data_IF_288506350551
#
_entry.id   IF_288506350551
#
_cell.length_a   1.000
_cell.length_b   1.000
_cell.length_c   1.000
_cell.angle_alpha   90.00
_cell.angle_beta   90.00
_cell.angle_gamma   90.00
#
_symmetry.space_group_name_H-M   'P 1'
#
loop_
_entity.id
_entity.type
_entity.pdbx_description
1 polymer ?
#
# COMPACT_ATOMS: atom_id res chain seq x y z
N UNK A 1 50.41 -30.15 17.80
CA UNK A 1 49.68 -31.30 18.38
C UNK A 1 48.45 -30.61 18.69
N UNK A 2 46.95 -31.40 18.49
CA UNK A 2 46.15 -31.14 19.33
C UNK A 2 45.80 -30.23 20.58
N UNK A 3 44.88 -29.59 20.81
CA UNK A 3 43.56 -29.49 21.29
C UNK A 3 42.44 -29.12 21.50
N UNK A 4 41.26 -29.51 20.82
CA UNK A 4 39.91 -29.43 20.33
C UNK A 4 39.25 -28.08 21.34
N UNK A 5 38.94 -26.65 20.46
CA UNK A 5 38.02 -26.25 21.30
C UNK A 5 36.28 -27.13 20.89
N UNK A 6 35.92 -27.19 21.78
CA UNK A 6 34.37 -27.89 21.28
C UNK A 6 33.18 -26.50 21.14
N UNK A 7 32.96 -26.78 20.21
CA UNK A 7 32.12 -26.10 20.21
C UNK A 7 30.58 -26.99 20.52
N UNK A 8 30.09 -26.46 21.32
CA UNK A 8 28.46 -27.02 21.44
C UNK A 8 27.40 -26.58 20.56
N UNK A 9 27.23 -27.68 19.89
CA UNK A 9 25.86 -27.98 18.97
C UNK A 9 24.76 -27.49 20.08
N UNK A 10 24.39 -26.28 19.92
CA UNK A 10 22.80 -26.19 20.72
C UNK A 10 21.81 -26.67 19.68
N UNK A 11 21.80 -27.33 19.65
CA UNK A 11 20.14 -27.99 18.98
C UNK A 11 19.10 -27.02 19.32
N UNK A 12 18.86 -25.79 19.23
CA UNK A 12 17.47 -25.24 19.48
C UNK A 12 16.68 -25.52 18.08
N UNK A 13 15.79 -26.26 18.60
CA UNK A 13 14.37 -26.33 17.85
C UNK A 13 13.52 -25.35 18.25
N UNK A 14 14.12 -24.50 17.61
CA UNK A 14 12.97 -22.79 17.08
C UNK A 14 11.80 -23.49 16.30
N UNK A 15 10.73 -23.60 17.24
CA UNK A 15 9.16 -23.76 16.35
C UNK A 15 9.68 -22.48 15.93
N UNK A 16 9.58 -21.90 14.38
CA UNK A 16 9.34 -20.50 14.05
C UNK A 16 7.80 -20.49 14.08
N UNK A 17 7.07 -20.00 14.88
CA UNK A 17 6.21 -18.95 15.07
C UNK A 17 5.96 -18.14 14.19
N UNK A 18 5.86 -17.94 12.40
CA UNK A 18 5.23 -17.32 11.69
C UNK A 18 4.25 -16.20 12.29
N UNK A 19 5.17 -14.94 12.62
CA UNK A 19 4.38 -13.79 13.48
C UNK A 19 4.21 -13.09 11.53
N UNK A 20 3.03 -13.78 11.47
CA UNK A 20 2.00 -12.96 10.48
C UNK A 20 2.13 -11.68 10.73
N UNK A 21 2.37 -11.16 9.78
CA UNK A 21 1.70 -9.71 9.69
C UNK A 21 0.57 -9.13 10.27
N UNK A 22 -0.24 -9.11 11.53
CA UNK A 22 -1.34 -8.79 11.68
C UNK A 22 -2.01 -7.58 10.48
N UNK A 23 -2.85 -8.20 9.42
CA UNK A 23 -3.56 -7.68 8.72
C UNK A 23 -4.51 -7.14 9.62
N UNK A 24 -5.41 -5.65 10.00
CA UNK A 24 -6.22 -5.75 10.98
C UNK A 24 -7.06 -6.40 11.17
N UNK A 25 -7.64 -7.15 12.00
CA UNK A 25 -8.85 -7.91 11.92
C UNK A 25 -9.75 -8.21 11.21
N UNK A 26 -9.93 -8.80 9.99
CA UNK A 26 -11.20 -9.49 9.72
C UNK A 26 -11.31 -10.52 10.89
N UNK A 27 -12.89 -10.05 10.88
CA UNK A 27 -13.54 -11.07 11.94
C UNK A 27 -12.78 -12.38 12.35
N UNK A 28 -12.77 -12.13 13.77
CA UNK A 28 -11.97 -13.78 14.54
C UNK A 28 -12.60 -14.99 13.78
N UNK A 29 -11.72 -15.79 12.96
CA UNK A 29 -11.97 -17.00 12.30
C UNK A 29 -12.39 -17.92 13.20
N UNK A 30 -12.10 -17.96 14.56
CA UNK A 30 -13.08 -18.62 15.68
C UNK A 30 -14.68 -18.98 15.68
N UNK A 31 -15.24 -19.06 14.94
CA UNK A 31 -16.50 -19.34 15.30
C UNK A 31 -16.97 -20.07 16.53
N UNK A 32 -17.30 -19.70 17.37
CA UNK A 32 -17.76 -20.19 18.88
C UNK A 32 -19.03 -21.33 18.61
N UNK A 33 -18.77 -22.10 19.60
CA UNK A 33 -20.32 -22.74 19.86
C UNK A 33 -21.61 -22.49 20.14
N UNK A 34 -22.08 -22.26 18.68
CA UNK A 34 -23.76 -21.64 18.45
C UNK A 34 -23.87 -20.73 17.63
N UNK A 35 -22.61 -20.13 17.08
CA UNK A 35 -22.27 -19.03 16.00
C UNK A 35 -22.84 -19.40 15.10
N UNK A 36 -23.22 -18.79 13.51
CA UNK A 36 -24.69 -19.29 12.53
C UNK A 36 -23.34 -18.39 11.41
N UNK A 37 -23.28 -19.56 10.71
CA UNK A 37 -22.07 -19.35 9.54
C UNK A 37 -22.54 -17.98 8.43
N UNK A 38 -21.99 -17.52 7.91
CA UNK A 38 -22.62 -16.45 6.81
C UNK A 38 -22.28 -17.18 5.69
N UNK A 39 -23.39 -17.87 5.05
CA UNK A 39 -22.88 -18.56 3.79
C UNK A 39 -22.97 -17.60 2.62
N UNK A 40 -23.66 -16.69 2.90
CA UNK A 40 -23.98 -15.63 1.41
C UNK A 40 -24.08 -13.99 1.99
N UNK A 41 -24.05 -13.42 1.13
CA UNK A 41 -23.94 -12.27 1.40
C UNK A 41 -24.48 -11.62 0.05
N UNK A 42 -25.00 -10.61 -0.09
CA UNK A 42 -25.98 -9.63 -1.09
C UNK A 42 -26.32 -8.32 -0.58
N UNK A 43 -26.06 -7.90 -1.89
CA UNK A 43 -26.53 -6.33 -2.02
C UNK A 43 -27.78 -6.53 -2.95
N UNK A 44 -28.63 -5.81 -2.53
CA UNK A 44 -29.93 -5.06 -3.79
C UNK A 44 -30.11 -3.95 -3.89
N UNK A 45 -31.20 -3.25 -4.94
CA UNK A 45 -30.87 -2.00 -5.47
C UNK A 45 -29.45 -0.69 -5.27
N UNK A 46 -28.97 -1.40 -5.32
CA UNK A 46 -27.49 -0.86 -6.10
C UNK A 46 -27.46 -1.08 -7.75
N UNK A 47 -26.73 -0.03 -7.65
CA UNK A 47 -26.98 0.14 -9.36
C UNK A 47 -25.44 1.21 -9.66
N UNK A 48 -25.24 1.87 -8.74
CA UNK A 48 -23.86 2.96 -9.03
C UNK A 48 -22.61 2.02 -8.43
N UNK A 49 -22.50 1.06 -7.91
CA UNK A 49 -21.81 0.65 -7.64
C UNK A 49 -22.11 -1.52 -7.64
N UNK A 50 -20.93 -2.01 -7.38
CA UNK A 50 -20.84 -3.39 -8.07
C UNK A 50 -20.97 -4.10 -6.21
N UNK A 51 -21.57 -5.23 -5.93
CA UNK A 51 -21.45 -6.02 -5.20
C UNK A 51 -20.21 -6.42 -4.38
N UNK A 52 -18.82 -6.69 -5.41
CA UNK A 52 -17.75 -6.87 -5.18
C UNK A 52 -17.16 -5.03 -4.41
N UNK A 53 -17.36 -4.03 -4.76
CA UNK A 53 -17.19 -2.86 -4.07
C UNK A 53 -17.53 -2.82 -2.91
N UNK A 54 -19.09 -2.83 -2.98
CA UNK A 54 -19.47 -2.87 -1.68
C UNK A 54 -19.19 -3.76 -0.29
N UNK A 55 -19.19 -5.25 -0.85
CA UNK A 55 -18.43 -6.28 0.01
C UNK A 55 -16.56 -5.54 0.81
N UNK A 56 -16.14 -5.21 -0.39
CA UNK A 56 -14.81 -4.47 0.14
C UNK A 56 -15.43 -3.07 1.31
N UNK A 57 -16.49 -2.62 1.45
CA UNK A 57 -17.39 -1.54 2.47
C UNK A 57 -17.40 -2.53 3.56
N UNK A 58 -17.44 -3.48 3.97
CA UNK A 58 -18.05 -4.39 5.13
C UNK A 58 -17.29 -5.15 5.83
N UNK A 59 -17.53 -5.22 7.10
CA UNK A 59 -15.86 -6.63 7.61
C UNK A 59 -17.08 -8.01 7.51
N UNK A 60 -18.72 -8.08 7.54
CA UNK A 60 -19.38 -8.88 7.11
C UNK A 60 -18.49 -9.74 5.71
N UNK A 61 -18.03 -11.11 5.39
CA UNK A 61 -17.80 -12.02 4.69
C UNK A 61 -18.36 -12.98 4.29
N UNK A 62 -18.81 -13.47 3.31
CA UNK A 62 -19.04 -14.95 3.56
C UNK A 62 -18.25 -15.72 3.40
N UNK A 63 -18.51 -17.25 4.24
CA UNK A 63 -17.53 -18.21 3.93
C UNK A 63 -17.03 -18.72 2.75
N UNK A 64 -15.17 -19.31 2.89
CA UNK A 64 -14.85 -19.15 1.62
C UNK A 64 -15.34 -19.97 0.38
N UNK A 65 -15.09 -19.71 -0.53
CA UNK A 65 -15.58 -20.43 -1.77
C UNK A 65 -15.56 -22.25 -2.14
N UNK A 66 -14.32 -22.46 -1.16
CA UNK A 66 -14.08 -23.88 -1.40
C UNK A 66 -15.47 -24.47 -0.45
N UNK A 67 -15.88 -23.93 0.89
CA UNK A 67 -16.78 -24.37 1.81
C UNK A 67 -18.12 -23.89 0.97
N UNK A 68 -18.58 -23.04 0.29
CA UNK A 68 -20.24 -22.60 -0.12
C UNK A 68 -20.33 -23.28 -1.36
N UNK A 69 -18.97 -23.81 -1.95
CA UNK A 69 -19.63 -24.91 -3.42
C UNK A 69 -18.77 -25.79 -3.39
N UNK A 70 -17.83 -26.30 -2.79
CA UNK A 70 -17.34 -27.95 -2.81
C UNK A 70 -17.67 -28.37 -1.38
N UNK A 71 -18.35 -28.02 -0.58
CA UNK A 71 -18.84 -28.10 0.44
C UNK A 71 -17.80 -29.00 1.68
N UNK A 72 -16.04 -28.63 1.52
CA UNK A 72 -15.42 -29.28 2.00
C UNK A 72 -15.34 -28.50 3.77
N UNK A 73 -15.35 -29.23 4.55
CA UNK A 73 -15.76 -28.46 6.18
C UNK A 73 -14.41 -28.20 6.61
N UNK A 74 -12.98 -28.31 6.03
CA UNK A 74 -11.74 -27.81 6.65
C UNK A 74 -11.62 -26.13 5.92
N UNK A 75 -12.16 -25.89 4.91
CA UNK A 75 -12.61 -24.44 4.35
C UNK A 75 -12.73 -23.67 5.21
N UNK A 76 -12.15 -22.28 4.67
CA UNK A 76 -12.43 -21.08 5.94
C UNK A 76 -13.95 -20.64 5.92
N UNK A 77 -14.56 -20.89 7.34
CA UNK A 77 -15.97 -20.62 8.03
C UNK A 77 -15.36 -19.04 8.24
N UNK A 78 -16.90 -18.04 7.59
CA UNK A 78 -16.74 -17.23 8.53
C UNK A 78 -18.09 -17.12 9.50
N UNK A 79 -17.99 -16.59 10.28
CA UNK A 79 -19.49 -16.31 11.41
C UNK A 79 -20.20 -14.79 11.16
N UNK A 80 -21.32 -15.07 12.18
CA UNK A 80 -22.18 -14.02 11.69
C UNK A 80 -21.85 -13.00 13.09
N UNK A 81 -21.25 -11.73 13.12
CA UNK A 81 -20.88 -11.31 14.23
C UNK A 81 -21.93 -9.89 13.93
N UNK A 82 -23.15 -9.89 14.72
CA UNK A 82 -24.10 -9.54 15.31
C UNK A 82 -24.09 -8.16 15.51
N UNK A 83 -23.03 -7.51 16.66
CA UNK A 83 -22.74 -6.67 16.69
C UNK A 83 -21.80 -5.84 15.42
N UNK A 84 -21.67 -6.82 14.09
CA UNK A 84 -20.76 -6.06 13.36
C UNK A 84 -22.07 -5.24 12.40
N UNK A 85 -22.78 -6.13 12.22
CA UNK A 85 -23.77 -5.88 11.45
C UNK A 85 -24.68 -4.29 11.09
N UNK A 86 -24.49 -3.89 12.30
CA UNK A 86 -24.77 -2.40 12.68
C UNK A 86 -24.04 -1.04 11.95
N UNK A 87 -22.43 -1.44 12.28
CA UNK A 87 -21.54 -1.02 11.78
C UNK A 87 -21.50 -0.99 10.30
N UNK A 88 -21.66 -2.21 9.74
CA UNK A 88 -21.40 -2.43 8.39
C UNK A 88 -22.66 -1.80 7.58
N UNK A 89 -23.60 -1.47 8.36
CA UNK A 89 -25.02 -0.32 7.34
C UNK A 89 -24.56 0.89 7.49
N UNK A 90 -23.76 1.29 8.57
CA UNK A 90 -23.05 2.60 8.70
C UNK A 90 -21.89 2.77 7.50
N UNK A 91 -20.67 2.35 7.69
CA UNK A 91 -20.07 2.00 6.77
C UNK A 91 -20.89 2.25 4.94
N UNK A 92 -21.91 1.51 4.71
CA UNK A 92 -22.05 1.40 3.68
C UNK A 92 -22.93 2.82 3.03
N UNK A 93 -23.40 3.24 4.56
CA UNK A 93 -24.47 4.63 4.24
C UNK A 93 -23.19 5.72 4.02
N UNK A 94 -22.23 5.57 4.55
CA UNK A 94 -20.39 6.55 4.54
C UNK A 94 -19.94 6.06 3.19
N UNK A 95 -20.05 5.25 3.20
CA UNK A 95 -19.47 4.47 1.05
C UNK A 95 -20.13 5.04 0.36
N UNK A 96 -21.39 5.41 1.02
CA UNK A 96 -22.58 6.36 -0.82
C UNK A 96 -22.14 7.88 -0.19
N UNK A 97 -22.49 8.21 0.67
CA UNK A 97 -22.16 9.66 1.13
C UNK A 97 -21.24 10.36 0.38
N UNK A 98 -20.09 9.77 0.87
CA UNK A 98 -18.77 9.99 0.00
C UNK A 98 -18.53 10.50 -1.36
N UNK A 99 -19.65 8.97 -1.56
CA UNK A 99 -19.35 9.29 -3.79
C UNK A 99 -20.79 9.80 -3.79
N UNK A 100 -21.40 10.71 -3.53
CA UNK A 100 -22.30 11.96 -3.72
C UNK A 100 -23.71 11.37 -3.18
N UNK A 101 -23.98 10.51 -2.57
CA UNK A 101 -25.34 9.89 -2.07
C UNK A 101 -26.14 10.67 -1.05
N UNK A 102 -26.31 11.73 -1.23
CA UNK A 102 -26.71 12.26 0.28
C UNK A 102 -27.56 11.47 1.05
N UNK A 103 -28.66 10.99 0.61
CA UNK A 103 -30.09 10.24 0.89
C UNK A 103 -29.65 9.15 0.50
N UNK A 104 -29.23 8.30 1.15
CA UNK A 104 -28.36 6.64 0.67
C UNK A 104 -29.67 6.14 1.72
N UNK A 105 -29.98 5.15 1.97
CA UNK A 105 -30.80 4.24 3.00
C UNK A 105 -30.50 3.29 3.03
N UNK A 106 -30.08 2.35 3.71
CA UNK A 106 -29.56 0.58 4.14
C UNK A 106 -30.31 -0.11 5.09
N UNK A 107 -30.50 -1.07 4.85
CA UNK A 107 -31.54 -2.11 5.60
C UNK A 107 -30.58 -3.42 5.67
N UNK A 108 -30.48 -3.86 6.98
CA UNK A 108 -29.76 -5.15 6.97
C UNK A 108 -31.14 -6.00 6.66
N UNK A 109 -31.09 -7.07 6.37
CA UNK A 109 -31.92 -8.15 6.63
C UNK A 109 -31.10 -9.80 6.33
N UNK A 110 -31.51 -10.49 7.53
CA UNK A 110 -30.79 -11.66 7.94
C UNK A 110 -31.90 -12.97 7.66
N UNK A 111 -31.65 -13.80 6.96
CA UNK A 111 -32.14 -14.76 6.49
C UNK A 111 -31.68 -15.93 6.98
N UNK A 112 -32.61 -17.02 7.64
CA UNK A 112 -32.04 -17.74 8.19
C UNK A 112 -31.62 -18.79 6.86
N UNK A 113 -31.28 -19.63 6.51
CA UNK A 113 -30.95 -20.68 5.03
C UNK A 113 -30.84 -22.10 5.92
N UNK A 114 -30.75 -22.34 7.33
CA UNK A 114 -30.90 -23.41 8.42
C UNK A 114 -30.29 -22.92 9.76
N UNK A 115 -30.69 -24.49 10.17
CA UNK A 115 -29.98 -24.33 11.59
C UNK A 115 -28.85 -23.10 11.87
N UNK A 116 -28.14 -23.56 11.45
CA UNK A 116 -26.62 -22.73 11.80
C UNK A 116 -25.67 -22.32 10.31
N UNK A 117 -26.76 -21.76 9.44
CA UNK A 117 -26.19 -20.84 8.38
C UNK A 117 -27.07 -20.42 7.96
N UNK A 118 -27.04 -19.06 7.40
CA UNK A 118 -27.39 -17.32 7.16
C UNK A 118 -27.24 -16.81 6.00
N UNK A 119 -28.14 -16.20 5.19
CA UNK A 119 -27.90 -15.32 4.30
C UNK A 119 -27.66 -14.05 5.27
N UNK A 120 -26.81 -12.64 4.78
CA UNK A 120 -27.11 -10.99 4.75
C UNK A 120 -27.20 -11.14 3.78
N UNK A 121 -28.12 -9.73 3.49
CA UNK A 121 -28.83 -9.27 2.40
C UNK A 121 -28.56 -7.58 3.02
N UNK A 122 -28.34 -6.82 2.28
CA UNK A 122 -28.06 -5.12 2.32
C UNK A 122 -28.97 -4.48 1.82
N UNK A 123 -30.05 -4.46 1.37
CA UNK A 123 -30.73 -3.53 1.07
C UNK A 123 -30.92 -2.15 0.80
N UNK A 124 -30.53 -1.56 -0.35
CA UNK A 124 -29.89 -0.52 -0.53
C UNK A 124 -30.94 0.80 -1.57
N UNK A 125 -31.04 1.88 -1.02
CA UNK A 125 -31.95 2.77 -1.66
C UNK A 125 -30.75 4.24 -1.66
N UNK A 126 -30.31 3.67 -2.93
CA UNK A 126 -29.37 5.09 -3.34
C UNK A 126 -29.45 6.43 -2.92
N UNK A 127 -30.49 6.75 -3.80
CA UNK A 127 -31.03 7.86 -3.89
C UNK A 127 -30.58 9.06 -5.03
N UNK A 128 -30.69 10.23 -5.31
CA UNK A 128 -30.38 11.00 -6.17
C UNK A 128 -28.84 11.16 -6.09
N UNK A 129 -27.99 11.21 -6.94
CA UNK A 129 -26.99 11.62 -6.45
C UNK A 129 -26.68 12.66 -7.03
N UNK A 130 -25.67 13.78 -6.04
CA UNK A 130 -25.19 14.79 -6.09
C UNK A 130 -23.97 14.91 -7.64
N UNK A 131 -24.20 16.02 -8.54
CA UNK A 131 -23.78 16.38 -9.56
C UNK A 131 -23.11 17.40 -9.30
N UNK A 132 -21.53 17.33 -10.44
CA UNK A 132 -20.37 18.84 -10.13
C UNK A 132 -21.22 19.49 -11.47
N UNK A 133 -21.49 20.86 -10.96
CA UNK A 133 -21.89 21.52 -11.73
C UNK A 133 -20.35 22.72 -12.04
N UNK A 134 -19.43 22.51 -11.40
CA UNK A 134 -18.44 23.75 -11.55
C UNK A 134 -17.45 22.56 -11.26
N UNK A 135 -15.89 22.78 -11.75
CA UNK A 135 -14.61 22.50 -10.93
C UNK A 135 -14.10 23.43 -11.37
N UNK A 136 -13.60 23.99 -10.49
CA UNK A 136 -12.57 25.27 -11.08
C UNK A 136 -10.88 24.81 -10.57
N UNK A 137 -9.68 24.85 -11.20
CA UNK A 137 -8.15 24.97 -10.21
C UNK A 137 -7.79 26.48 -10.57
N UNK A 138 -7.15 26.76 -9.72
CA UNK A 138 -6.63 28.05 -9.46
C UNK A 138 -5.22 27.57 -9.16
N UNK A 139 -4.22 28.84 -8.90
CA UNK A 139 -3.13 29.19 -8.59
C UNK A 139 -2.04 28.27 -9.32
N UNK A 140 -2.29 27.62 -10.74
CA UNK A 140 -1.83 27.30 -11.80
C UNK A 140 -0.90 28.66 -13.35
N UNK A 141 -1.25 30.35 -12.71
CA UNK A 141 -1.18 31.06 -13.65
C UNK A 141 0.25 30.83 -14.07
N UNK A 142 1.12 31.21 -12.79
CA UNK A 142 2.77 31.30 -13.12
C UNK A 142 3.44 29.85 -13.24
N UNK A 143 3.13 28.45 -14.16
CA UNK A 143 3.37 27.30 -14.07
C UNK A 143 3.29 27.72 -15.72
N UNK A 144 4.50 26.96 -16.04
CA UNK A 144 4.35 26.50 -17.48
C UNK A 144 3.73 25.26 -18.12
N UNK A 145 2.98 25.82 -19.18
CA UNK A 145 2.07 24.04 -19.50
C UNK A 145 1.15 23.88 -18.54
N UNK A 146 0.58 24.74 -17.85
CA UNK A 146 -0.27 24.10 -16.49
C UNK A 146 -1.98 23.30 -16.94
N UNK A 147 -1.62 23.10 -18.40
CA UNK A 147 -2.99 22.32 -19.10
C UNK A 147 -2.60 20.94 -18.45
N UNK A 148 -1.06 20.77 -18.25
CA UNK A 148 -0.72 19.03 -18.68
C UNK A 148 -0.76 18.59 -17.15
N UNK A 149 -0.82 19.29 -16.07
CA UNK A 149 -1.49 19.30 -14.90
C UNK A 149 -2.83 19.22 -14.46
N UNK A 150 -4.05 19.30 -15.40
CA UNK A 150 -5.09 19.37 -15.08
C UNK A 150 -5.34 18.53 -15.64
N UNK A 151 -4.97 17.94 -17.06
CA UNK A 151 -5.80 17.07 -17.76
C UNK A 151 -6.08 15.57 -17.42
N UNK A 152 -7.18 14.96 -17.63
CA UNK A 152 -7.41 13.59 -17.66
C UNK A 152 -7.89 13.38 -16.22
N UNK A 153 -8.27 14.59 -15.16
CA UNK A 153 -8.63 14.38 -13.75
C UNK A 153 -9.93 13.34 -13.81
N UNK A 154 -9.91 12.02 -12.29
CA UNK A 154 -10.67 12.06 -11.90
C UNK A 154 -12.13 11.80 -12.08
N UNK A 155 -12.10 13.69 -12.14
CA UNK A 155 -13.35 14.31 -12.05
C UNK A 155 -13.20 15.55 -13.29
N UNK A 156 -14.81 15.65 -13.27
CA UNK A 156 -15.25 16.79 -14.27
C UNK A 156 -16.67 17.35 -14.09
N UNK A 157 -16.71 18.43 -14.42
CA UNK A 157 -18.21 18.78 -14.60
C UNK A 157 -19.27 17.64 -15.07
N UNK A 158 -20.47 17.72 -14.53
CA UNK A 158 -21.31 17.17 -15.13
C UNK A 158 -20.89 15.43 -14.51
N UNK A 159 -20.41 15.02 -13.91
CA UNK A 159 -20.24 13.83 -13.45
C UNK A 159 -20.89 13.66 -12.33
N UNK A 160 -20.57 12.58 -11.72
CA UNK A 160 -21.41 12.51 -9.89
C UNK A 160 -20.01 12.84 -8.85
N UNK A 161 -20.48 13.92 -7.73
CA UNK A 161 -19.69 14.28 -6.92
C UNK A 161 -19.34 12.98 -5.98
N UNK A 162 -18.09 13.20 -6.24
CA UNK A 162 -17.07 11.63 -5.32
C UNK A 162 -16.07 12.54 -4.72
N UNK A 163 -16.04 12.39 -3.27
CA UNK A 163 -15.49 13.13 -2.88
C UNK A 163 -13.50 11.87 -2.81
N UNK A 164 -13.71 10.65 -3.04
CA UNK A 164 -12.39 10.04 -3.30
C UNK A 164 -12.05 10.35 -4.88
N UNK A 165 -12.67 10.52 -5.89
CA UNK A 165 -11.97 11.04 -7.07
C UNK A 165 -11.48 12.28 -7.15
N UNK A 166 -11.84 13.71 -6.14
CA UNK A 166 -11.81 14.42 -5.41
C UNK A 166 -10.54 14.92 -4.91
N UNK A 167 -10.20 13.70 -4.07
CA UNK A 167 -9.07 13.43 -3.42
C UNK A 167 -7.74 12.70 -4.32
N UNK A 168 -8.13 12.00 -5.20
CA UNK A 168 -7.21 11.40 -6.25
C UNK A 168 -7.49 12.41 -7.61
N UNK A 169 -7.66 13.50 -7.82
CA UNK A 169 -7.50 14.30 -8.58
C UNK A 169 -6.04 15.12 -8.01
N UNK A 170 -6.58 15.55 -6.80
CA UNK A 170 -5.80 16.30 -5.91
C UNK A 170 -4.11 16.00 -5.63
N UNK A 171 -4.39 14.47 -5.60
CA UNK A 171 -2.60 13.66 -5.50
C UNK A 171 -2.31 13.67 -6.81
N UNK A 172 -3.23 13.49 -7.82
CA UNK A 172 -2.45 13.38 -9.31
C UNK A 172 -1.86 14.71 -9.34
N UNK A 173 -2.49 15.64 -9.43
CA UNK A 173 -1.89 17.46 -9.50
C UNK A 173 -0.65 17.55 -9.03
N UNK A 174 -0.74 17.36 -7.84
CA UNK A 174 0.52 17.70 -6.61
C UNK A 174 1.27 16.74 -7.35
N UNK A 175 1.30 15.52 -7.42
CA UNK A 175 2.64 15.06 -7.96
C UNK A 175 3.13 14.77 -9.21
N UNK A 176 1.91 15.10 -10.85
CA UNK A 176 2.61 15.73 -11.39
C UNK A 176 3.50 17.10 -11.31
N UNK A 177 3.02 18.08 -10.29
CA UNK A 177 3.80 19.78 -10.38
C UNK A 177 5.16 19.26 -9.44
N UNK A 178 5.13 17.97 -8.51
CA UNK A 178 6.43 17.33 -7.69
C UNK A 178 7.54 16.88 -8.84
N UNK A 179 7.01 16.26 -9.90
CA UNK A 179 7.77 15.82 -11.19
C UNK A 179 7.87 16.47 -11.90
N UNK A 180 7.33 17.66 -11.90
CA UNK A 180 7.71 18.64 -12.76
C UNK A 180 8.86 20.13 -12.39
N UNK A 181 8.83 19.68 -10.82
CA UNK A 181 9.99 20.51 -10.46
C UNK A 181 9.81 21.28 -9.13
N UNK A 182 8.40 21.15 -8.81
CA UNK A 182 7.62 21.81 -7.51
C UNK A 182 7.61 20.84 -5.87
N UNK A 183 8.81 20.58 -5.63
CA UNK A 183 8.63 19.69 -4.66
C UNK A 183 7.64 20.21 -3.34
N UNK A 184 8.01 21.74 -3.43
CA UNK A 184 6.58 21.63 -2.02
C UNK A 184 4.94 22.30 -3.15
N UNK A 185 4.89 21.96 -3.94
CA UNK A 185 3.66 21.94 -4.07
C UNK A 185 2.60 21.66 -3.57
N UNK A 186 1.38 22.28 -2.90
CA UNK A 186 0.33 21.83 -2.36
C UNK A 186 -1.17 21.98 -2.96
N UNK A 187 -1.98 21.50 -2.81
CA UNK A 187 -3.23 21.78 -3.17
C UNK A 187 -4.12 22.37 -1.68
N UNK A 188 -4.37 23.27 -1.58
CA UNK A 188 -6.05 23.84 -0.48
C UNK A 188 -6.97 23.19 -1.90
N UNK A 189 -7.71 23.00 -0.68
CA UNK A 189 -8.97 22.50 -0.56
C UNK A 189 -10.15 23.44 0.04
N UNK A 190 -11.09 24.33 -0.33
CA UNK A 190 -11.87 25.19 0.58
C UNK A 190 -12.93 23.85 0.22
N UNK A 191 -13.86 24.31 1.74
CA UNK A 191 -14.61 22.95 1.64
C UNK A 191 -15.87 23.28 0.53
N UNK A 192 -16.15 22.06 -0.26
CA UNK A 192 -17.07 22.25 -1.51
C UNK A 192 -18.22 22.82 -1.06
N UNK A 193 -18.77 23.67 -2.07
CA UNK A 193 -20.12 24.11 -1.69
C UNK A 193 -21.13 22.77 -2.37
N UNK A 194 -22.31 22.30 -1.44
CA UNK A 194 -22.90 21.47 -2.15
C UNK A 194 -24.16 21.93 -1.93
N UNK A 195 -24.97 21.70 -2.54
CA UNK A 195 -26.45 21.82 -2.36
C UNK A 195 -26.91 21.29 -2.85
N UNK A 196 -27.49 20.66 -1.11
CA UNK A 196 -28.33 18.75 -1.33
C UNK A 196 -29.91 19.14 -1.81
N UNK A 197 -30.13 20.24 -1.21
CA UNK A 197 -31.82 20.29 -2.08
C UNK A 197 -31.60 20.43 -3.88
N UNK A 198 -30.89 20.95 -4.57
CA UNK A 198 -30.69 21.05 -5.78
C UNK A 198 -29.92 19.86 -6.78
N UNK A 199 -29.01 19.37 -5.54
CA UNK A 199 -28.15 17.69 -6.04
C UNK A 199 -26.68 18.48 -6.51
N UNK A 200 -26.55 19.58 -6.39
CA UNK A 200 -25.48 19.94 -7.19
C UNK A 200 -24.29 20.72 -6.46
N UNK A 201 -22.68 19.74 -6.58
CA UNK A 201 -21.71 20.35 -6.54
C UNK A 201 -20.75 21.96 -6.99
N UNK A 202 -20.06 22.50 -6.25
CA UNK A 202 -19.10 23.20 -6.90
C UNK A 202 -17.99 22.63 -5.91
N UNK A 203 -16.90 22.92 -6.87
CA UNK A 203 -15.62 22.65 -6.19
C UNK A 203 -14.00 23.54 -6.74
N UNK A 204 -13.59 24.02 -5.70
CA UNK A 204 -12.52 24.85 -6.39
C UNK A 204 -10.97 24.24 -5.75
N UNK A 205 -9.98 23.93 -6.48
CA UNK A 205 -8.93 23.07 -6.26
C UNK A 205 -7.64 24.42 -6.24
N UNK A 206 -7.25 24.85 -5.12
CA UNK A 206 -6.21 26.30 -5.09
C UNK A 206 -5.01 25.10 -4.77
N UNK A 207 -4.12 25.76 -5.84
CA UNK A 207 -2.95 24.97 -5.95
C UNK A 207 -1.96 26.31 -5.32
N UNK A 208 -1.09 26.02 -5.21
CA UNK A 208 0.22 26.65 -4.54
C UNK A 208 1.18 25.53 -4.78
N UNK A 209 1.88 25.94 -5.94
CA UNK A 209 2.93 25.22 -6.60
C UNK A 209 4.46 25.48 -5.98
N UNK A 210 4.74 26.46 -5.25
CA UNK A 210 5.73 26.86 -4.88
C UNK A 210 6.64 27.60 -5.85
N UNK A 211 8.14 27.61 -5.09
CA UNK A 211 9.30 27.87 -6.14
C UNK A 211 9.91 26.48 -7.25
N UNK A 212 10.04 27.20 -8.73
CA UNK A 212 10.94 25.73 -9.32
C UNK A 212 12.02 25.43 -8.67
N UNK A 213 12.29 24.39 -8.34
CA UNK A 213 13.57 23.57 -7.59
C UNK A 213 14.41 22.65 -8.17
N UNK A 214 15.78 23.05 -8.15
CA UNK A 214 16.61 21.71 -8.83
C UNK A 214 17.10 21.02 -8.05
N UNK A 215 17.44 19.92 -8.35
CA UNK A 215 18.71 19.42 -6.70
C UNK A 215 20.09 20.05 -6.96
N UNK A 216 20.32 20.01 -5.48
CA UNK A 216 21.52 20.52 -5.14
C UNK A 216 22.61 19.05 -4.63
N UNK A 217 23.54 19.24 -3.64
CA UNK A 217 24.03 18.60 -3.37
C UNK A 217 23.40 17.12 -3.03
N UNK A 218 23.74 16.16 -2.44
CA UNK A 218 23.62 15.49 -1.98
C UNK A 218 24.47 14.64 -0.66
N UNK A 219 23.86 15.02 0.85
CA UNK A 219 24.76 14.34 2.46
C UNK A 219 24.23 13.19 2.64
N UNK A 220 25.14 12.51 2.64
CA UNK A 220 24.60 11.19 2.71
C UNK A 220 25.41 10.64 4.66
N UNK A 221 24.52 10.19 4.93
CA UNK A 221 24.70 9.81 6.35
C UNK A 221 24.30 8.19 6.46
N UNK A 222 25.56 7.22 6.68
CA UNK A 222 25.35 5.98 6.57
C UNK A 222 25.72 5.47 8.18
N UNK A 223 25.14 4.55 8.65
CA UNK A 223 25.45 3.81 10.03
C UNK A 223 25.76 2.25 9.16
N UNK A 224 26.65 1.92 9.83
CA UNK A 224 26.95 0.65 9.72
C UNK A 224 26.23 -0.63 10.05
N UNK A 225 26.20 -1.45 10.03
CA UNK A 225 25.81 -2.89 10.62
C UNK A 225 26.19 -3.18 11.66
N UNK A 226 25.47 -2.98 12.91
CA UNK A 226 25.96 -3.27 14.15
C UNK A 226 27.59 -2.86 14.86
N UNK A 227 28.25 -3.42 15.47
CA UNK A 227 29.55 -2.94 15.29
C UNK A 227 30.82 -3.31 14.40
N UNK A 228 30.17 -2.80 13.14
CA UNK A 228 30.97 -3.58 11.79
C UNK A 228 31.79 -1.40 11.64
N UNK A 229 32.69 -1.70 10.81
CA UNK A 229 33.32 -1.06 10.14
C UNK A 229 32.41 -0.42 8.73
N UNK A 230 32.02 1.08 8.16
CA UNK A 230 31.40 1.18 6.99
C UNK A 230 32.01 0.38 5.83
N UNK A 231 31.18 -0.47 4.99
CA UNK A 231 31.65 -1.09 4.18
C UNK A 231 31.07 -0.07 2.42
N UNK A 232 30.03 0.40 2.52
CA UNK A 232 30.00 1.38 1.06
C UNK A 232 30.50 2.51 1.32
N UNK A 233 31.47 2.55 0.08
CA UNK A 233 31.52 4.15 -0.12
C UNK A 233 30.52 5.40 -0.36
N UNK A 234 30.59 6.54 -0.42
CA UNK A 234 29.70 7.46 -0.59
C UNK A 234 29.62 7.40 -1.85
N UNK A 235 30.77 7.14 -2.98
CA UNK A 235 30.97 7.52 -4.27
C UNK A 235 29.87 5.82 -4.81
N UNK A 236 30.01 4.85 -4.07
CA UNK A 236 29.16 3.90 -4.69
C UNK A 236 27.87 4.15 -4.39
N UNK A 237 27.13 4.74 -2.94
CA UNK A 237 25.68 5.17 -2.86
C UNK A 237 25.67 6.47 -3.70
N UNK A 238 26.42 7.46 -3.91
CA UNK A 238 26.00 8.25 -5.33
C UNK A 238 25.97 7.42 -6.63
N UNK A 239 26.63 7.19 -7.13
CA UNK A 239 26.26 6.51 -8.35
C UNK A 239 24.89 5.50 -8.38
N UNK A 240 24.88 4.93 -6.85
CA UNK A 240 23.30 3.71 -7.24
C UNK A 240 22.40 4.91 -7.43
N UNK A 241 22.25 5.88 -6.17
CA UNK A 241 21.03 7.12 -6.06
C UNK A 241 20.66 7.52 -8.08
N UNK A 242 21.90 7.77 -8.54
CA UNK A 242 21.76 7.92 -10.02
C UNK A 242 21.11 9.60 -9.99
N UNK A 243 21.30 10.26 -8.86
CA UNK A 243 20.77 12.01 -8.79
C UNK A 243 21.63 13.23 -9.02
N UNK A 244 21.51 13.67 -10.30
CA UNK A 244 22.97 14.80 -10.71
C UNK A 244 22.29 15.89 -10.32
N UNK A 245 23.64 16.59 -9.70
CA UNK A 245 23.20 18.00 -9.17
C UNK A 245 22.48 18.80 -10.16
N UNK A 246 21.77 19.99 -10.27
CA UNK A 246 21.21 20.94 -11.25
C UNK A 246 19.96 20.29 -11.63
N UNK A 247 20.03 19.16 -12.27
CA UNK A 247 18.41 18.83 -13.18
C UNK A 247 17.25 18.60 -11.73
N UNK A 248 16.03 19.99 -13.01
CA UNK A 248 15.02 19.54 -12.37
C UNK A 248 14.48 18.44 -10.86
N UNK A 249 14.18 18.88 -9.56
CA UNK A 249 13.53 17.96 -8.97
C UNK A 249 12.33 17.16 -9.34
N UNK A 250 12.67 15.98 -8.79
CA UNK A 250 11.58 14.79 -9.64
C UNK A 250 11.28 14.21 -8.56
N UNK A 251 9.61 13.75 -7.76
CA UNK A 251 9.54 12.95 -6.52
C UNK A 251 10.01 11.39 -6.86
N UNK A 252 9.90 11.04 -8.56
CA UNK A 252 9.93 9.98 -8.68
C UNK A 252 11.44 9.28 -8.97
N UNK A 253 11.65 9.99 -9.56
CA UNK A 253 13.51 10.13 -9.57
C UNK A 253 14.10 9.63 -8.07
N UNK A 254 13.82 10.48 -6.51
CA UNK A 254 14.02 9.64 -5.38
C UNK A 254 12.95 8.57 -5.19
N UNK A 255 12.02 8.47 -5.67
CA UNK A 255 11.65 7.28 -5.39
C UNK A 255 12.54 5.73 -5.88
N UNK A 256 12.70 5.90 -7.02
CA UNK A 256 13.20 5.20 -7.90
C UNK A 256 15.06 5.18 -7.35
N UNK A 257 15.71 6.57 -6.74
CA UNK A 257 16.58 5.86 -6.28
C UNK A 257 16.93 5.43 -4.99
N UNK A 258 15.84 5.23 -3.96
CA UNK A 258 15.50 4.73 -2.66
C UNK A 258 15.49 3.10 -2.99
N UNK A 259 13.83 2.93 -4.01
CA UNK A 259 14.11 1.21 -4.75
C UNK A 259 15.68 1.31 -5.23
N UNK A 260 16.48 1.63 -5.92
CA UNK A 260 17.45 1.04 -6.29
C UNK A 260 18.56 0.66 -4.83
N UNK A 261 18.32 1.30 -4.46
CA UNK A 261 18.99 1.26 -3.01
C UNK A 261 19.25 -0.12 -1.93
N UNK A 262 17.85 -0.01 -1.92
CA UNK A 262 16.61 -1.54 -1.03
C UNK A 262 16.89 -2.73 -1.77
N UNK A 263 17.17 -2.71 -3.31
CA UNK A 263 17.24 -3.69 -4.45
C UNK A 263 18.76 -4.39 -4.32
N UNK A 264 19.30 -3.49 -3.42
CA UNK A 264 20.83 -4.25 -3.25
C UNK A 264 20.61 -5.13 -2.13
N UNK A 265 19.92 -5.21 -1.21
CA UNK A 265 20.06 -5.99 0.15
C UNK A 265 21.18 -5.42 1.26
N UNK A 266 22.05 -4.62 0.83
CA UNK A 266 23.02 -4.25 1.39
C UNK A 266 22.19 -3.25 2.51
N UNK A 267 21.41 -2.60 2.30
CA UNK A 267 20.86 -1.60 3.01
C UNK A 267 19.56 -1.98 3.61
N UNK A 268 19.26 -2.42 5.24
CA UNK A 268 17.95 -2.47 5.72
C UNK A 268 17.09 -1.04 6.22
N UNK A 269 17.39 0.00 6.38
CA UNK A 269 16.53 1.01 5.72
C UNK A 269 17.22 1.78 4.56
N UNK A 270 16.93 3.04 4.21
CA UNK A 270 17.14 3.93 3.49
C UNK A 270 15.95 4.98 3.12
N UNK A 271 16.41 6.22 3.75
CA UNK A 271 15.28 7.28 3.68
C UNK A 271 16.31 8.43 2.87
N UNK A 272 15.47 9.16 1.92
CA UNK A 272 15.97 10.29 1.07
C UNK A 272 14.75 11.33 0.93
N UNK A 273 15.54 12.32 1.43
CA UNK A 273 14.39 13.64 1.61
C UNK A 273 15.38 14.79 1.67
N UNK A 274 14.43 16.02 1.13
CA UNK A 274 15.30 17.06 1.11
C UNK A 274 15.13 17.85 2.11
N UNK A 275 16.12 18.79 2.57
CA UNK A 275 16.77 19.70 3.58
C UNK A 275 15.19 20.48 3.90
N UNK A 276 14.78 21.09 4.95
CA UNK A 276 13.85 22.12 5.33
C UNK A 276 14.09 23.01 4.03
N UNK A 277 13.05 22.91 2.67
CA UNK A 277 13.06 23.65 2.29
C UNK A 277 12.08 25.12 2.18
N UNK A 278 13.23 25.85 2.20
CA UNK A 278 12.74 27.34 2.62
C UNK A 278 11.72 27.43 1.61
N UNK A 279 10.46 28.33 1.60
CA UNK A 279 9.50 29.20 0.63
C UNK A 279 10.19 29.42 -0.31
N UNK A 280 11.03 29.91 -0.93
CA UNK A 280 11.81 30.47 -1.61
C UNK A 280 12.87 30.04 -2.25
N UNK A 281 13.27 28.80 -1.86
CA UNK A 281 15.15 28.10 -2.25
C UNK A 281 14.27 27.69 -3.46
N UNK A 282 15.10 27.33 -4.34
CA UNK A 282 15.35 27.52 -5.80
C UNK A 282 16.50 25.98 -6.22
N UNK A 283 17.47 25.41 -5.02
CA UNK A 283 17.93 24.46 -4.95
C UNK A 283 17.88 23.51 -3.61
N UNK A 284 17.90 22.68 -3.45
CA UNK A 284 17.34 21.33 -2.82
C UNK A 284 18.54 20.68 -2.61
N UNK A 285 19.28 20.79 -1.17
CA UNK A 285 20.39 19.45 -0.97
C UNK A 285 19.48 18.54 -0.40
N UNK A 286 19.66 17.31 -0.72
CA UNK A 286 19.08 15.84 -0.77
C UNK A 286 20.28 14.95 0.78
N UNK A 287 19.29 14.57 1.97
CA UNK A 287 19.80 14.21 2.68
C UNK A 287 19.46 12.22 2.75
N UNK A 288 20.52 11.82 2.00
CA UNK A 288 20.30 10.26 2.25
C UNK A 288 20.53 9.79 3.46
N UNK A 289 19.49 9.21 4.15
CA UNK A 289 20.31 8.51 5.58
C UNK A 289 20.15 6.91 5.90
N UNK A 290 21.22 6.35 5.52
CA UNK A 290 21.13 4.88 5.21
C UNK A 290 21.48 3.54 6.82
N UNK A 291 20.79 2.50 7.08
CA UNK A 291 21.51 1.88 7.34
C UNK A 291 21.92 0.77 7.00
N UNK A 292 23.38 0.38 7.31
CA UNK A 292 24.21 -1.01 6.31
C UNK A 292 23.36 -2.29 6.91
N UNK A 293 23.28 -3.31 6.43
CA UNK A 293 22.82 -4.74 6.63
C UNK A 293 23.79 -5.47 6.93
N UNK A 294 23.50 -6.86 7.19
CA UNK A 294 24.75 -7.80 7.10
C UNK A 294 25.07 -7.98 5.61
N UNK A 295 25.98 -7.79 5.32
CA UNK A 295 26.21 -7.99 3.90
C UNK A 295 26.84 -9.32 3.08
N UNK A 296 27.10 -10.37 4.04
CA UNK A 296 27.00 -11.81 3.86
C UNK A 296 25.47 -12.86 4.49
N UNK A 297 24.67 -13.69 3.93
CA UNK A 297 23.64 -14.41 4.72
C UNK A 297 24.04 -15.87 3.48
N UNK A 298 23.98 -16.69 4.68
CA UNK A 298 23.35 -18.15 4.69
C UNK A 298 21.95 -18.50 4.63
N UNK A 299 21.34 -19.27 3.55
CA UNK A 299 20.14 -20.04 3.74
C UNK A 299 20.16 -21.35 3.48
N UNK A 300 19.70 -22.10 4.33
CA UNK A 300 19.24 -23.35 4.32
C UNK A 300 17.71 -23.72 4.04
N UNK A 301 17.09 -24.66 3.39
CA UNK A 301 16.34 -25.13 3.24
C UNK A 301 16.23 -26.36 2.64
N UNK A 302 14.63 -27.07 3.23
CA UNK A 302 14.50 -28.58 2.57
C UNK A 302 12.77 -28.40 2.15
N UNK A 303 12.33 -29.12 1.48
CA UNK A 303 11.01 -29.73 1.11
C UNK A 303 10.85 -31.00 0.36
N UNK A 304 9.96 -31.43 0.40
CA UNK A 304 9.18 -32.58 -0.53
C UNK A 304 7.63 -32.30 -1.61
N UNK A 305 8.39 -32.78 -2.61
CA UNK A 305 7.48 -32.87 -3.59
C UNK A 305 7.16 -34.36 -4.31
N UNK A 306 5.61 -33.99 -4.75
CA UNK A 306 5.55 -35.73 -5.69
C UNK A 306 6.24 -36.15 -6.86
N UNK A 307 7.14 -35.30 -7.33
CA UNK A 307 7.79 -35.59 -8.47
C UNK A 307 8.87 -35.47 -8.22
N UNK A 308 9.65 -34.44 -6.81
CA UNK A 308 11.33 -33.94 -7.23
C UNK A 308 11.53 -35.10 -5.83
N UNK A 309 10.56 -35.95 -4.88
CA UNK A 309 11.13 -36.36 -3.84
C UNK A 309 11.32 -35.30 -2.60
N UNK A 310 12.50 -35.62 -1.73
CA UNK A 310 12.87 -34.94 -0.76
C UNK A 310 14.01 -33.95 -1.78
N UNK A 311 13.95 -32.56 -0.65
CA UNK A 311 15.13 -31.32 -1.60
C UNK A 311 15.48 -30.49 -0.68
N UNK A 312 17.17 -30.68 -0.85
CA UNK A 312 17.94 -29.44 0.19
C UNK A 312 18.53 -28.33 -0.77
N UNK A 313 18.25 -27.32 -0.23
CA UNK A 313 18.38 -26.31 -1.01
C UNK A 313 19.23 -25.31 0.18
N UNK A 314 20.69 -25.13 -0.76
CA UNK A 314 21.96 -23.70 0.29
C UNK A 314 22.14 -22.96 -0.71
N UNK A 315 22.21 -21.46 -0.23
CA UNK A 315 21.89 -20.28 -0.49
C UNK A 315 23.25 -19.39 0.35
N UNK A 316 24.12 -19.00 -0.37
CA UNK A 316 25.47 -18.24 0.02
C UNK A 316 24.84 -16.92 -0.53
N UNK A 317 24.51 -15.62 0.17
CA UNK A 317 24.55 -14.17 -0.65
C UNK A 317 25.60 -13.33 -0.51
N UNK A 318 26.58 -12.69 -0.75
CA UNK A 318 26.80 -11.42 -0.88
C UNK A 318 26.14 -9.92 -1.97
N UNK A 319 25.82 -9.20 -0.36
CA UNK A 319 25.68 -8.21 -1.12
C UNK A 319 25.98 -6.49 -1.52
N UNK A 320 27.25 -6.63 -1.44
CA UNK A 320 28.90 -6.22 -1.64
C UNK A 320 29.86 -6.58 -2.06
N UNK A 321 29.78 -7.37 -3.24
CA UNK A 321 30.83 -8.09 -3.72
C UNK A 321 31.63 -7.04 -4.40
N UNK A 322 32.80 -7.11 -4.28
CA UNK A 322 33.76 -6.79 -4.93
C UNK A 322 33.61 -4.94 -4.48
N UNK A 323 32.79 -4.76 -3.29
CA UNK A 323 32.69 -3.63 -2.83
C UNK A 323 32.25 -2.61 -3.92
N UNK A 324 30.95 -3.24 -4.60
CA UNK A 324 30.20 -2.35 -5.44
C UNK A 324 28.82 -2.18 -5.30
N UNK A 325 28.67 -2.90 -3.93
CA UNK A 325 27.23 -2.83 -3.56
C UNK A 325 26.10 -3.92 -4.51
N UNK A 326 26.96 -4.70 -4.99
CA UNK A 326 26.47 -6.02 -6.01
C UNK A 326 26.43 -7.10 -5.24
N UNK A 327 25.11 -7.54 -5.94
CA UNK A 327 24.80 -8.98 -5.68
C UNK A 327 25.24 -10.21 -5.72
N UNK A 328 26.08 -11.07 -5.07
CA UNK A 328 26.53 -12.44 -5.54
C UNK A 328 25.84 -13.02 -4.56
N UNK A 329 25.34 -14.49 -5.64
CA UNK A 329 24.42 -15.55 -4.99
C UNK A 329 25.21 -17.02 -5.33
N UNK A 330 25.53 -17.83 -4.45
CA UNK A 330 26.01 -19.04 -4.35
C UNK A 330 24.72 -20.42 -4.02
N UNK A 331 23.63 -20.74 -5.12
CA UNK A 331 23.45 -21.72 -4.88
C UNK A 331 23.76 -23.06 -5.15
N UNK A 332 23.49 -23.50 -4.20
CA UNK A 332 23.28 -25.37 -4.14
C UNK A 332 22.05 -26.01 -3.81
N UNK A 333 21.65 -26.89 -4.94
CA UNK A 333 20.45 -27.80 -4.62
C UNK A 333 20.85 -28.63 -4.86
N UNK A 334 20.28 -30.35 -4.09
CA UNK A 334 20.09 -31.71 -4.38
C UNK A 334 18.42 -31.87 -4.35
N UNK A 335 18.13 -32.88 -5.39
CA UNK A 335 16.93 -33.17 -5.22
C UNK A 335 17.12 -35.10 -5.65
N UNK A 336 15.57 -35.24 -5.42
CA UNK A 336 15.20 -36.80 -5.57
C UNK A 336 16.43 -37.39 -4.76
N UNK A 337 16.36 -37.11 -3.40
CA UNK A 337 16.85 -37.47 -2.53
C UNK A 337 15.87 -38.39 -1.45
N UNK A 338 16.34 -39.99 -2.10
CA UNK A 338 15.30 -41.03 -1.36
C UNK A 338 14.56 -41.45 -2.57
N UNK A 339 14.93 -42.24 -3.67
CA UNK A 339 14.58 -43.16 -4.24
C UNK A 339 14.73 -44.72 -3.04
#
# INVERSE_FOLDING_TARGET
MNRFSKAFLVAGCALSTSIVARNLPAQDLRCDPGDVEVRRLSFAGNTAFSDAELASAVVTTPSGWARRFLRLPTAVKYCLDRAELPNDRIRLIVFYRRRGFPDVTVDTVVNALSRNAVEVNFRIHEGRPITIAELTVTGLEKVENAIVFTRGLPVVAGARFDRVNVQAARDTITRRLRNAGYPQAQLDTPRPHVDAARYLAWDTLVVRPGPLTRLGGIAITATPFENNTRQISDRVVRRLLGLDPGRLYREDDLLNAQRRLYQTEAYQHVTLFPDSLSRNDSIVTLHAVLIENAMNAARLGAGYGTLDCFRVTGELSNYNFMKRAQRLDLTARVSKIGI
#
